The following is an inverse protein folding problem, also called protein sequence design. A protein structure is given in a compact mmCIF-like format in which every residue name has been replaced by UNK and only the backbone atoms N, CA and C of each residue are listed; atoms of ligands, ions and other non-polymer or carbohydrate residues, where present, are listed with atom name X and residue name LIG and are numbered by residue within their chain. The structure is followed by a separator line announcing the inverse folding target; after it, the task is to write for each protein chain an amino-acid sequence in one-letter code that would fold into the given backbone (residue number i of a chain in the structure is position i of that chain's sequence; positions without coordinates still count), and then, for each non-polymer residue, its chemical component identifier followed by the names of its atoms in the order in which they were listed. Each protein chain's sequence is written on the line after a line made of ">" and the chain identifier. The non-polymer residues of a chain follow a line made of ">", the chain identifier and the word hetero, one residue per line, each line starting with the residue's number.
data_IF_677795422754
#
_entry.id   IF_677795422754
#
_cell.length_a   1.000
_cell.length_b   1.000
_cell.length_c   1.000
_cell.angle_alpha   90.00
_cell.angle_beta   90.00
_cell.angle_gamma   90.00
#
_symmetry.space_group_name_H-M   'P 1'
#
loop_
_entity.id
_entity.type
_entity.pdbx_description
1 polymer ?
#
# COMPACT_ATOMS: atom_id res chain seq x y z
N UNK A 1 -2.74 4.23 -0.71
CA UNK A 1 -2.57 2.78 -0.29
C UNK A 1 -2.99 2.02 -1.02
N UNK A 2 -2.53 0.67 -1.05
CA UNK A 2 -2.73 -0.78 -1.50
C UNK A 2 -2.65 -1.82 -0.43
N UNK A 3 -4.31 -2.29 -0.12
CA UNK A 3 -4.64 -3.35 0.41
C UNK A 3 -4.69 -4.46 -0.38
N UNK A 4 -3.84 -5.82 0.21
CA UNK A 4 -3.91 -7.42 -0.13
C UNK A 4 -5.01 -7.97 0.82
N UNK A 5 -5.60 -9.09 -0.54
CA UNK A 5 -6.60 -9.64 -0.34
C UNK A 5 -6.44 -10.72 1.37
N UNK A 6 -5.42 -10.00 1.86
CA UNK A 6 -5.04 -11.15 3.35
C UNK A 6 -4.41 -10.25 4.44
N UNK A 7 -5.13 -8.78 3.96
CA UNK A 7 -5.06 -7.87 5.23
C UNK A 7 -3.94 -7.03 5.25
N UNK A 8 -2.39 -6.94 4.90
CA UNK A 8 -1.64 -6.22 4.73
C UNK A 8 -1.61 -5.09 3.30
N UNK A 9 -1.18 -3.99 4.33
CA UNK A 9 -1.29 -2.50 3.37
C UNK A 9 0.16 -2.20 3.35
N UNK A 10 0.07 -1.55 1.76
CA UNK A 10 1.02 -0.81 1.65
C UNK A 10 0.90 0.49 1.41
N UNK A 11 1.78 0.92 2.16
CA UNK A 11 1.40 3.12 1.87
C UNK A 11 2.72 3.13 0.98
N UNK A 12 2.49 4.51 -0.11
CA UNK A 12 3.61 4.89 -1.13
C UNK A 12 3.36 5.45 -2.36
N UNK A 13 4.18 5.90 -2.85
CA UNK A 13 3.85 6.73 -4.15
C UNK A 13 3.90 5.96 -4.79
N UNK A 14 2.39 5.66 -5.68
CA UNK A 14 2.07 4.69 -6.81
C UNK A 14 3.29 5.85 -8.40
N UNK A 15 4.31 4.75 -8.70
CA UNK A 15 5.20 5.06 -9.84
C UNK A 15 4.89 5.13 -10.90
N UNK A 16 4.01 3.61 -11.28
CA UNK A 16 3.44 2.85 -12.40
C UNK A 16 2.88 1.87 -12.37
N UNK A 17 1.91 1.68 -13.20
CA UNK A 17 0.83 0.41 -13.14
C UNK A 17 0.83 -0.33 -14.98
N UNK A 18 -0.03 -1.01 -14.85
CA UNK A 18 0.11 -1.83 -16.15
C UNK A 18 -1.18 -2.39 -16.18
N UNK A 19 -1.95 -2.99 -17.62
CA UNK A 19 -2.96 -2.76 -17.72
C UNK A 19 -3.72 -4.54 -17.20
N UNK A 20 -2.65 -5.15 -16.18
CA UNK A 20 -3.10 -6.23 -15.79
C UNK A 20 -3.18 -5.50 -14.58
N UNK A 21 -3.04 -4.34 -13.95
CA UNK A 21 -2.80 -3.73 -12.53
C UNK A 21 -2.14 -4.03 -11.68
N UNK A 22 -0.49 -4.75 -12.25
CA UNK A 22 0.68 -4.68 -11.43
C UNK A 22 0.93 -3.90 -11.54
N UNK A 23 1.32 -3.08 -9.83
CA UNK A 23 1.82 -1.74 -9.37
C UNK A 23 3.16 -1.49 -8.37
N UNK A 24 3.56 -0.94 -8.97
CA UNK A 24 4.76 0.02 -8.74
C UNK A 24 4.97 0.72 -7.35
N UNK A 25 5.33 0.78 -6.33
CA UNK A 25 4.88 1.93 -5.69
C UNK A 25 6.83 2.35 -5.09
N UNK A 26 7.05 3.59 -4.72
CA UNK A 26 8.03 3.76 -4.35
C UNK A 26 8.05 5.04 -2.96
N UNK A 27 8.81 4.60 -2.14
CA UNK A 27 9.28 4.96 -0.50
C UNK A 27 7.91 3.83 0.07
N UNK A 28 7.44 2.71 -0.30
CA UNK A 28 6.61 2.02 0.42
C UNK A 28 7.02 1.33 1.97
N UNK A 29 6.05 1.20 2.41
CA UNK A 29 5.85 1.24 3.57
C UNK A 29 4.78 0.14 3.61
N UNK A 30 4.93 -0.81 5.51
CA UNK A 30 4.75 -2.60 5.03
C UNK A 30 3.36 -1.94 6.45
N UNK A 31 2.77 -2.18 6.25
CA UNK A 31 1.55 -2.20 7.38
C UNK A 31 0.55 -3.56 7.57
N UNK A 32 0.19 -3.91 8.99
CA UNK A 32 -0.21 -5.03 8.97
C UNK A 32 -1.50 -4.83 10.37
N UNK A 33 -2.81 -5.08 10.04
CA UNK A 33 -3.60 -4.53 10.83
C UNK A 33 -3.53 -3.42 11.52
N UNK A 34 -3.17 -2.32 10.77
CA UNK A 34 -2.76 -0.86 11.37
C UNK A 34 -1.52 -0.65 12.08
N UNK A 35 -0.79 -1.45 12.00
CA UNK A 35 0.41 -1.29 12.61
C UNK A 35 1.82 -1.11 11.52
N UNK A 36 2.64 -0.31 11.53
CA UNK A 36 3.78 -0.13 11.28
C UNK A 36 4.99 -1.26 11.49
N UNK A 37 5.31 -2.07 10.25
CA UNK A 37 6.21 -3.48 10.28
C UNK A 37 7.31 -2.31 9.59
N UNK A 38 7.57 -1.56 8.63
CA UNK A 38 8.86 -1.17 7.82
C UNK A 38 8.64 -0.70 6.93
N UNK A 39 10.13 0.37 6.92
CA UNK A 39 9.64 0.92 5.15
C UNK A 39 10.42 -0.36 4.43
N UNK A 40 10.21 -0.43 2.97
CA UNK A 40 10.20 -1.63 2.03
C UNK A 40 10.87 -0.35 0.64
N UNK A 41 10.76 0.39 0.56
CA UNK A 41 11.23 1.87 -0.59
C UNK A 41 10.63 1.11 -2.12
N UNK A 42 11.40 0.66 -3.03
CA UNK A 42 10.56 0.04 -4.21
C UNK A 42 10.22 -0.85 -4.23
N UNK A 43 8.62 -1.27 -4.55
CA UNK A 43 7.89 -2.83 -4.38
C UNK A 43 7.00 -2.59 -5.08
N UNK A 44 7.07 -3.53 -5.80
CA UNK A 44 6.39 -4.23 -6.84
C UNK A 44 4.91 -5.21 -6.50
N UNK A 45 3.75 -5.10 -6.86
CA UNK A 45 3.06 -5.67 -6.45
C UNK A 45 1.96 -6.27 -7.71
N UNK A 46 2.03 -7.51 -7.20
CA UNK A 46 1.02 -8.17 -8.43
C UNK A 46 -0.83 -8.41 -8.44
N UNK A 47 -1.12 -7.93 -9.96
CA UNK A 47 -2.10 -7.91 -9.20
C UNK A 47 -3.48 -8.60 -8.77
N UNK A 48 -3.18 -9.68 -9.07
CA UNK A 48 -4.21 -10.87 -8.53
C UNK A 48 -4.22 -10.99 -6.88
N UNK A 49 -2.86 -9.80 -6.60
CA UNK A 49 -3.15 -10.01 -4.76
C UNK A 49 -3.63 -8.42 -4.34
N UNK A 50 -4.00 -7.60 -5.05
CA UNK A 50 -4.87 -6.45 -4.84
C UNK A 50 -6.15 -7.04 -4.55
N UNK A 51 -6.47 -6.13 -3.41
CA UNK A 51 -7.91 -6.09 -2.93
C UNK A 51 -8.55 -5.24 -3.52
N UNK A 52 -7.84 -3.59 -3.03
CA UNK A 52 -8.21 -2.43 -3.57
C UNK A 52 -7.27 -1.47 -3.62
N UNK A 53 -7.53 -0.25 -4.22
CA UNK A 53 -6.61 0.87 -4.15
C UNK A 53 -7.05 2.02 -3.83
N UNK A 54 -6.60 2.81 -2.67
CA UNK A 54 -7.26 3.98 -2.55
C UNK A 54 -5.93 5.33 -2.03
N UNK A 55 -6.42 6.68 -2.31
CA UNK A 55 -5.83 7.77 -1.82
C UNK A 55 -5.54 7.40 -0.46
N UNK A 56 -4.62 8.13 0.17
CA UNK A 56 -4.11 8.43 1.52
C UNK A 56 -4.68 9.82 1.50
N UNK A 57 -5.50 9.70 2.30
CA UNK A 57 -5.50 11.30 3.09
C UNK A 57 -4.77 12.11 4.25
N UNK A 58 -4.77 12.65 4.87
CA UNK A 58 -4.15 13.02 6.06
C UNK A 58 -4.51 13.07 7.30
N UNK A 59 -5.91 12.85 7.03
CA UNK A 59 -6.90 12.45 7.92
C UNK A 59 -6.55 11.03 8.73
N UNK A 60 -6.93 10.14 7.66
CA UNK A 60 -6.29 8.56 7.79
C UNK A 60 -5.32 8.07 8.90
N UNK A 61 -3.96 8.95 8.57
CA UNK A 61 -3.04 8.79 9.20
C UNK A 61 -2.98 9.30 10.99
N UNK A 62 -3.88 9.99 11.33
CA UNK A 62 -4.65 10.31 12.53
C UNK A 62 -5.21 9.18 13.43
N UNK A 63 -5.65 8.83 12.49
CA UNK A 63 -6.75 7.79 13.29
C UNK A 63 -6.22 6.10 13.16
N UNK A 64 -5.10 5.86 12.95
CA UNK A 64 -4.65 4.92 12.80
C UNK A 64 -3.02 4.81 13.78
N UNK A 65 -2.71 6.42 14.36
CA UNK A 65 -1.95 6.38 15.44
C UNK A 65 -2.49 6.51 16.70
N UNK A 66 -3.71 6.12 16.98
CA UNK A 66 -4.10 6.71 18.55
C UNK A 66 -4.93 5.38 19.33
#
# INVERSE_FOLDING_TARGET
>A
MVKLKWGMEYKGYLKSFDDYMNLQLQNSEEWVEGNFKGSLGEVLIRCNNVLYVRQVQAEDEAEEGS
#
